data_IF_982384172645
#
_entry.id   IF_982384172645
#
_cell.length_a   1.000
_cell.length_b   1.000
_cell.length_c   1.000
_cell.angle_alpha   90.00
_cell.angle_beta   90.00
_cell.angle_gamma   90.00
#
_symmetry.space_group_name_H-M   'P 1'
#
loop_
_entity.id
_entity.type
_entity.pdbx_description
1 polymer ?
#
# COMPACT_ATOMS: atom_id res chain seq x y z
N UNK A 1 0.84 -16.80 22.90
CA UNK A 1 -0.22 -15.46 22.51
C UNK A 1 -0.37 -15.11 21.71
N UNK A 2 -0.44 -15.87 20.24
CA UNK A 2 -1.56 -15.68 18.93
C UNK A 2 -2.50 -15.76 18.95
N UNK A 3 -3.42 -15.11 17.53
CA UNK A 3 -4.72 -15.62 17.94
C UNK A 3 -5.97 -15.05 18.63
N UNK A 4 -6.08 -13.59 19.22
CA UNK A 4 -7.02 -13.06 19.30
C UNK A 4 -7.41 -11.80 18.67
N UNK A 5 -6.14 -10.94 18.45
CA UNK A 5 -6.53 -10.05 17.55
C UNK A 5 -6.92 -9.89 16.04
N UNK A 6 -6.52 -11.16 15.57
CA UNK A 6 -6.84 -11.17 13.63
C UNK A 6 -8.68 -11.82 13.97
N UNK A 7 -9.28 -12.23 14.44
CA UNK A 7 -10.05 -13.11 14.37
C UNK A 7 -11.30 -12.09 14.51
N UNK A 8 -11.43 -10.79 15.14
CA UNK A 8 -12.56 -9.56 15.84
C UNK A 8 -12.56 -8.44 14.62
N UNK A 9 -11.38 -8.42 13.82
CA UNK A 9 -11.58 -6.58 13.02
C UNK A 9 -11.75 -7.65 11.08
N UNK A 10 -12.09 -9.19 10.87
CA UNK A 10 -11.72 -9.10 9.70
C UNK A 10 -13.35 -9.66 9.42
N UNK A 11 -14.18 -9.78 10.27
CA UNK A 11 -15.92 -10.17 10.46
C UNK A 11 -16.98 -9.49 10.48
N UNK A 12 -16.55 -8.13 9.95
CA UNK A 12 -17.60 -7.96 9.93
C UNK A 12 -18.31 -6.81 8.47
N UNK A 13 -18.03 -7.42 7.33
CA UNK A 13 -18.38 -7.45 6.04
C UNK A 13 -19.49 -6.63 6.31
N UNK A 14 -20.35 -6.61 6.62
CA UNK A 14 -22.14 -6.01 6.55
C UNK A 14 -22.04 -4.36 7.45
N UNK A 15 -21.22 -4.69 8.50
CA UNK A 15 -20.65 -3.26 9.59
C UNK A 15 -20.21 -2.11 8.45
N UNK A 16 -18.68 -3.48 7.87
CA UNK A 16 -18.63 -2.31 6.68
C UNK A 16 -18.89 -1.61 5.12
N UNK A 17 -19.91 -2.49 5.23
CA UNK A 17 -20.92 -1.93 4.07
C UNK A 17 -22.38 -0.67 4.57
N UNK A 18 -22.43 -1.42 5.68
CA UNK A 18 -23.08 -0.22 6.56
C UNK A 18 -22.42 1.02 6.88
N UNK A 19 -21.76 1.32 7.21
CA UNK A 19 -20.58 2.71 7.46
C UNK A 19 -20.58 2.95 6.09
N UNK A 20 -20.73 2.52 4.87
CA UNK A 20 -20.65 3.43 3.51
C UNK A 20 -21.95 4.53 3.67
N UNK A 21 -21.41 5.82 3.38
CA UNK A 21 -22.06 7.21 3.26
C UNK A 21 -22.78 7.52 1.95
N UNK A 22 -23.83 7.36 1.68
CA UNK A 22 -24.59 7.78 0.00
C UNK A 22 -24.80 9.24 -0.09
N UNK A 23 -24.08 9.50 -1.11
CA UNK A 23 -24.56 10.53 -1.56
C UNK A 23 -25.22 11.32 -2.30
N UNK A 24 -26.01 10.32 -3.29
CA UNK A 24 -27.21 10.33 -4.22
C UNK A 24 -28.12 9.55 -3.76
N UNK A 25 -29.15 9.57 -4.54
CA UNK A 25 -30.73 9.10 -3.95
C UNK A 25 -30.92 7.64 -4.46
N UNK A 26 -29.53 7.45 -5.99
CA UNK A 26 -29.35 6.40 -6.33
C UNK A 26 -28.42 5.24 -5.23
N UNK A 27 -27.48 5.81 -5.12
CA UNK A 27 -26.64 5.24 -3.96
C UNK A 27 -27.40 4.86 -2.83
N UNK A 28 -28.08 5.30 -2.25
CA UNK A 28 -28.48 5.31 -0.93
C UNK A 28 -29.94 3.79 -1.33
N UNK A 29 -30.59 3.78 -2.34
CA UNK A 29 -31.16 2.73 -3.23
C UNK A 29 -30.88 1.78 -3.00
N UNK A 30 -29.28 2.12 -3.80
CA UNK A 30 -28.38 0.74 -3.97
C UNK A 30 -28.10 0.06 -2.58
N UNK A 31 -26.93 0.80 -1.51
CA UNK A 31 -27.21 0.73 -0.42
C UNK A 31 -28.17 0.05 0.78
N UNK A 32 -29.21 0.72 0.38
CA UNK A 32 -31.08 -0.36 1.33
C UNK A 32 -30.80 -1.99 0.83
N UNK A 33 -30.98 -1.58 -0.55
CA UNK A 33 -31.11 -3.15 -1.39
C UNK A 33 -30.31 -4.23 -0.70
N UNK A 34 -28.78 -3.57 -0.98
CA UNK A 34 -27.33 -4.42 -0.94
C UNK A 34 -27.87 -5.07 0.71
N UNK A 35 -28.08 -3.88 1.59
CA UNK A 35 -27.83 -4.29 2.85
C UNK A 35 -28.98 -5.52 3.75
N UNK A 36 -30.49 -5.03 2.75
CA UNK A 36 -31.45 -6.31 2.68
C UNK A 36 -31.28 -7.84 2.73
N UNK A 37 -30.74 -7.41 1.17
CA UNK A 37 -29.94 -9.11 0.76
C UNK A 37 -28.91 -9.85 1.60
N UNK A 38 -27.92 -8.47 2.10
CA UNK A 38 -26.80 -9.14 3.08
C UNK A 38 -27.76 -9.87 4.46
N UNK A 39 -28.54 -9.37 4.66
CA UNK A 39 -29.04 -9.99 6.07
C UNK A 39 -30.42 -11.09 5.48
N UNK A 40 -31.08 -11.61 4.31
CA UNK A 40 -31.39 -12.13 3.94
C UNK A 40 -30.67 -13.81 3.88
N UNK A 41 -29.60 -13.25 2.94
CA UNK A 41 -29.06 -14.32 2.48
C UNK A 41 -27.56 -14.22 2.66
N UNK A 42 -27.12 -13.65 3.34
CA UNK A 42 -25.63 -13.60 4.39
C UNK A 42 -24.55 -14.39 3.15
N UNK A 43 -23.76 -15.27 4.01
CA UNK A 43 -22.54 -15.15 3.47
C UNK A 43 -22.82 -16.27 1.58
N UNK A 44 -24.09 -16.02 1.14
CA UNK A 44 -24.50 -16.92 0.12
C UNK A 44 -23.93 -15.92 -1.03
N UNK A 45 -24.33 -14.35 -0.71
CA UNK A 45 -24.20 -13.31 -1.80
C UNK A 45 -23.01 -13.52 -1.88
N UNK A 46 -21.65 -13.90 -1.06
CA UNK A 46 -20.16 -13.76 -1.58
C UNK A 46 -19.61 -14.87 -2.18
N UNK A 47 -20.52 -15.96 -2.77
CA UNK A 47 -20.10 -16.83 -4.08
C UNK A 47 -21.25 -16.38 -5.27
N UNK A 48 -20.67 -16.40 -6.65
CA UNK A 48 -21.26 -16.33 -7.74
C UNK A 48 -22.15 -17.39 -7.97
N UNK A 49 -22.32 -18.26 -6.98
CA UNK A 49 -23.79 -19.71 -7.02
C UNK A 49 -25.24 -19.06 -6.78
N UNK A 50 -24.78 -18.12 -6.15
CA UNK A 50 -26.18 -17.13 -5.82
C UNK A 50 -26.54 -16.20 -7.37
N UNK A 51 -27.32 -16.95 -7.66
CA UNK A 51 -27.35 -16.72 -9.40
C UNK A 51 -27.96 -15.59 -9.42
N UNK A 52 -28.73 -14.80 -8.89
CA UNK A 52 -29.68 -13.27 -8.91
C UNK A 52 -29.03 -12.55 -8.47
N UNK A 53 -27.93 -12.46 -7.65
CA UNK A 53 -26.80 -11.41 -7.57
C UNK A 53 -25.96 -11.69 -6.51
N UNK A 54 -24.84 -11.65 -6.43
CA UNK A 54 -23.39 -11.62 -5.85
C UNK A 54 -22.50 -10.50 -5.88
N UNK A 55 -21.44 -10.62 -4.90
CA UNK A 55 -20.70 -9.13 -4.65
C UNK A 55 -19.24 -9.87 -5.66
N UNK A 56 -19.31 -8.49 -5.93
CA UNK A 56 -17.76 -8.50 -6.88
C UNK A 56 -17.21 -7.22 -5.60
N UNK A 57 -15.87 -7.07 -6.29
CA UNK A 57 -14.88 -6.46 -5.32
C UNK A 57 -14.27 -5.09 -6.65
N UNK A 58 -14.27 -4.26 -6.76
CA UNK A 58 -13.52 -3.20 -7.47
C UNK A 58 -11.97 -2.59 -7.04
N UNK A 59 -11.04 -2.29 -7.64
CA UNK A 59 -10.35 -1.47 -7.47
C UNK A 59 -10.04 -0.34 -8.73
N UNK A 60 -10.84 0.50 -8.45
CA UNK A 60 -10.24 1.83 -9.22
C UNK A 60 -9.49 2.34 -8.70
N UNK A 61 -8.17 2.02 -9.69
CA UNK A 61 -6.52 2.62 -9.44
C UNK A 61 -6.40 3.84 -10.35
N UNK A 62 -5.82 4.47 -9.23
CA UNK A 62 -5.41 5.79 -10.08
C UNK A 62 -3.61 6.06 -9.65
N UNK A 63 -2.97 6.91 -10.47
CA UNK A 63 -2.08 7.64 -10.34
C UNK A 63 -2.10 8.68 -9.00
N UNK A 64 -0.69 8.53 -8.21
CA UNK A 64 -0.44 9.73 -7.22
C UNK A 64 -0.76 10.84 -7.59
N UNK A 65 -1.04 11.42 -8.57
CA UNK A 65 -1.39 12.73 -8.91
C UNK A 65 -3.29 12.90 -8.81
N UNK A 66 -3.88 11.98 -9.34
CA UNK A 66 -5.45 11.78 -9.73
C UNK A 66 -5.56 12.04 -10.71
N UNK A 67 -4.83 11.62 -12.19
CA UNK A 67 -4.74 12.70 -13.12
C UNK A 67 -4.72 11.40 -14.27
N UNK A 68 -4.68 10.02 -13.94
CA UNK A 68 -4.80 8.77 -14.94
C UNK A 68 -5.58 7.81 -14.11
N UNK A 69 -6.00 7.17 -14.86
CA UNK A 69 -6.96 5.89 -14.32
C UNK A 69 -6.32 4.35 -14.79
N UNK A 70 -5.77 3.58 -14.51
CA UNK A 70 -5.38 2.18 -14.72
C UNK A 70 -6.45 1.87 -14.92
N UNK A 71 -6.70 0.77 -16.13
CA UNK A 71 -8.12 0.46 -16.94
C UNK A 71 -7.61 -0.65 -17.52
N UNK A 72 -8.47 -2.02 -17.84
CA UNK A 72 -8.07 -2.87 -18.70
C UNK A 72 -9.28 -2.92 -19.52
N UNK A 73 -8.53 -3.72 -20.82
CA UNK A 73 -9.38 -3.33 -22.47
C UNK A 73 -10.08 -5.22 -21.79
N UNK A 74 -11.40 -5.32 -21.51
CA UNK A 74 -12.31 -6.37 -21.42
C UNK A 74 -12.76 -6.74 -22.34
N UNK A 75 -12.23 -8.42 -22.83
CA UNK A 75 -13.17 -8.96 -24.03
C UNK A 75 -14.74 -8.69 -24.29
N UNK A 76 -15.20 -9.33 -22.61
CA UNK A 76 -16.66 -9.26 -22.93
C UNK A 76 -17.44 -7.76 -23.38
N UNK A 77 -17.00 -7.15 -22.76
CA UNK A 77 -17.53 -5.54 -22.83
C UNK A 77 -17.36 -5.01 -24.01
N UNK A 78 -15.66 -5.44 -24.90
CA UNK A 78 -15.28 -4.22 -25.60
C UNK A 78 -15.22 -3.22 -25.32
N UNK A 79 -14.41 -2.69 -24.13
CA UNK A 79 -14.52 -1.38 -23.38
C UNK A 79 -13.23 -1.67 -22.57
N UNK A 80 -12.81 -0.34 -22.18
CA UNK A 80 -12.31 -0.30 -21.31
C UNK A 80 -12.67 0.05 -20.17
N UNK A 81 -12.42 -0.96 -18.74
CA UNK A 81 -13.11 -1.20 -17.66
C UNK A 81 -12.19 -1.24 -16.50
N UNK A 82 -12.60 -0.75 -15.05
CA UNK A 82 -11.90 -0.46 -13.93
C UNK A 82 -11.38 -2.08 -13.62
N UNK A 83 -10.26 -2.43 -13.21
CA UNK A 83 -9.68 -3.75 -12.61
C UNK A 83 -11.39 -3.90 -11.38
N UNK A 84 -11.05 -5.30 -11.25
CA UNK A 84 -11.79 -6.11 -10.33
C UNK A 84 -12.72 -7.52 -10.26
N UNK A 85 -13.43 -8.00 -9.92
CA UNK A 85 -14.04 -10.21 -9.60
C UNK A 85 -14.51 -10.14 -9.09
N UNK A 86 -15.04 -11.16 -8.40
CA UNK A 86 -16.31 -11.46 -7.67
C UNK A 86 -15.35 -12.04 -6.38
N UNK A 87 -16.24 -11.71 -5.23
CA UNK A 87 -16.04 -12.06 -3.90
C UNK A 87 -15.34 -13.61 -3.55
N UNK A 88 -16.20 -14.73 -4.37
CA UNK A 88 -15.50 -15.73 -4.01
C UNK A 88 -15.50 -16.48 -3.02
N UNK A 89 -16.39 -16.06 -1.92
CA UNK A 89 -16.09 -16.92 -0.70
C UNK A 89 -15.25 -15.32 0.41
N UNK A 90 -14.78 -14.65 -0.18
CA UNK A 90 -13.96 -13.63 0.22
C UNK A 90 -14.86 -12.78 1.33
N UNK A 91 -14.04 -12.60 2.33
CA UNK A 91 -15.12 -11.37 3.17
C UNK A 91 -14.23 -9.96 3.31
N UNK A 92 -13.26 -10.08 2.43
CA UNK A 92 -12.42 -8.88 2.96
C UNK A 92 -12.37 -8.32 1.30
N UNK A 93 -12.93 -7.40 1.14
CA UNK A 93 -13.56 -6.92 -0.25
C UNK A 93 -12.20 -5.96 -0.46
N UNK A 94 -11.88 -5.42 0.33
CA UNK A 94 -10.08 -4.64 0.20
C UNK A 94 -8.95 -5.30 -0.62
N UNK A 95 -8.85 -6.33 -0.10
CA UNK A 95 -7.66 -7.31 -0.44
C UNK A 95 -8.04 -8.17 -1.50
N UNK A 96 -9.63 -8.39 -2.04
CA UNK A 96 -10.35 -8.54 -3.36
C UNK A 96 -9.72 -7.78 -4.38
N UNK A 97 -10.10 -6.76 -3.97
CA UNK A 97 -9.87 -5.11 -5.05
C UNK A 97 -8.17 -4.94 -5.55
N UNK A 98 -7.39 -5.11 -4.19
CA UNK A 98 -5.94 -5.12 -4.74
C UNK A 98 -5.64 -5.99 -5.25
N UNK A 99 -5.63 -7.64 -4.92
CA UNK A 99 -5.24 -8.93 -5.18
C UNK A 99 -6.24 -8.77 -7.04
N UNK A 100 -7.31 -8.45 -7.30
CA UNK A 100 -7.25 -8.41 -8.75
C UNK A 100 -6.80 -7.50 -9.66
N UNK A 101 -6.67 -6.22 -9.19
CA UNK A 101 -5.66 -4.86 -9.74
C UNK A 101 -4.33 -5.30 -10.33
N UNK A 102 -3.82 -6.57 -9.24
CA UNK A 102 -2.21 -7.37 -9.40
C UNK A 102 -2.66 -8.29 -10.36
N UNK A 103 -3.89 -9.14 -10.25
CA UNK A 103 -3.65 -9.69 -11.01
C UNK A 103 -3.98 -9.62 -12.79
N UNK A 104 -4.93 -8.56 -12.85
CA UNK A 104 -5.35 -8.20 -14.17
C UNK A 104 -4.08 -7.38 -14.84
N UNK A 105 -3.24 -6.48 -14.03
CA UNK A 105 -2.59 -5.66 -14.37
C UNK A 105 -1.30 -5.38 -14.61
N UNK A 106 -0.77 -6.73 -13.38
CA UNK A 106 0.39 -6.56 -13.10
C UNK A 106 1.26 -5.71 -12.35
N UNK A 107 0.27 -4.71 -12.07
CA UNK A 107 1.00 -3.61 -11.19
C UNK A 107 1.55 -4.54 -9.73
N UNK A 108 2.67 -4.23 -9.06
CA UNK A 108 3.11 -4.65 -7.70
C UNK A 108 2.65 -3.93 -6.58
N UNK A 109 2.42 -2.60 -6.45
CA UNK A 109 2.15 -2.18 -5.24
C UNK A 109 1.70 -1.03 -5.10
N UNK A 110 0.33 -1.73 -5.66
CA UNK A 110 -0.63 -0.80 -5.32
C UNK A 110 -1.07 -0.68 -3.54
N UNK A 111 -1.35 0.86 -3.43
CA UNK A 111 -1.97 0.81 -1.97
C UNK A 111 -3.22 1.66 -2.23
N UNK A 112 -4.37 1.05 -0.79
CA UNK A 112 -5.25 1.85 -0.54
C UNK A 112 -5.32 3.38 -0.23
N UNK A 113 -5.95 4.20 -0.87
CA UNK A 113 -5.86 5.67 -0.62
C UNK A 113 -6.90 5.76 0.83
N UNK A 114 -7.65 5.28 1.07
CA UNK A 114 -8.63 4.89 2.38
C UNK A 114 -9.39 3.40 2.41
N UNK A 115 -9.06 2.90 4.24
CA UNK A 115 -9.50 1.44 4.05
C UNK A 115 -11.28 1.32 3.72
N UNK A 116 -11.67 2.86 3.88
CA UNK A 116 -13.14 2.79 3.31
C UNK A 116 -13.86 2.71 2.33
N UNK A 117 -15.30 2.10 1.89
CA UNK A 117 -15.49 1.62 0.63
C UNK A 117 -15.89 3.41 -0.18
N UNK A 118 -15.75 3.24 -1.23
CA UNK A 118 -15.48 4.40 -2.00
C UNK A 118 -17.15 4.57 -3.00
N UNK A 119 -17.24 3.60 -3.49
CA UNK A 119 -18.56 3.44 -3.75
C UNK A 119 -19.50 1.89 -3.99
N UNK A 120 -20.68 1.73 -3.44
CA UNK A 120 -21.47 1.01 -3.76
C UNK A 120 -22.57 0.83 -4.56
N UNK A 121 -22.92 -0.21 -5.77
CA UNK A 121 -23.10 -0.23 -6.55
C UNK A 121 -24.15 -1.54 -7.04
N UNK A 122 -25.47 -1.21 -7.54
CA UNK A 122 -25.94 -2.48 -8.07
C UNK A 122 -25.57 -2.15 -9.43
N UNK A 123 -24.86 -3.25 -10.48
CA UNK A 123 -24.55 -2.86 -11.60
C UNK A 123 -24.63 -4.23 -12.08
N UNK A 124 -25.98 -4.48 -13.34
CA UNK A 124 -26.82 -5.27 -14.39
C UNK A 124 -25.51 -5.85 -14.65
N UNK A 125 -25.63 -7.22 -15.20
CA UNK A 125 -24.79 -8.01 -15.89
C UNK A 125 -25.91 -8.71 -16.70
N UNK A 126 -25.63 -8.25 -18.40
CA UNK A 126 -26.70 -8.99 -19.05
C UNK A 126 -26.24 -10.31 -19.67
N UNK A 127 -27.19 -11.42 -19.81
CA UNK A 127 -26.77 -12.51 -20.56
C UNK A 127 -25.91 -12.55 -21.70
N UNK A 128 -24.97 -13.97 -21.31
CA UNK A 128 -24.01 -13.59 -21.92
C UNK A 128 -22.90 -15.31 -22.03
N UNK A 129 -22.43 -15.99 -22.98
CA UNK A 129 -21.99 -17.02 -22.50
C UNK A 129 -19.93 -16.67 -22.21
N UNK A 130 -19.82 -17.49 -20.91
CA UNK A 130 -18.43 -17.86 -20.37
C UNK A 130 -18.37 -19.34 -20.67
N UNK A 131 -16.80 -19.45 -22.13
CA UNK A 131 -16.30 -20.94 -22.10
C UNK A 131 -17.25 -21.82 -22.93
N UNK A 132 -18.86 -21.10 -22.99
CA UNK A 132 -19.24 -22.11 -23.94
C UNK A 132 -20.30 -22.42 -22.77
N UNK A 133 -20.72 -22.18 -21.96
CA UNK A 133 -21.69 -22.33 -20.56
C UNK A 133 -22.66 -20.93 -20.89
N UNK A 134 -23.59 -21.14 -20.93
CA UNK A 134 -24.69 -19.65 -20.76
C UNK A 134 -24.97 -19.06 -19.45
N UNK A 135 -24.48 -17.83 -19.26
CA UNK A 135 -24.58 -16.97 -18.11
C UNK A 135 -25.80 -16.24 -17.53
N UNK A 136 -26.67 -16.33 -17.63
CA UNK A 136 -28.25 -15.29 -17.28
C UNK A 136 -27.81 -14.05 -16.65
N UNK A 137 -28.89 -13.29 -17.08
CA UNK A 137 -29.08 -11.79 -16.69
C UNK A 137 -28.66 -12.17 -15.18
N UNK A 138 -28.18 -11.05 -14.34
CA UNK A 138 -27.81 -11.12 -13.18
C UNK A 138 -27.47 -9.99 -12.40
N UNK A 139 -27.08 -9.77 -10.89
CA UNK A 139 -26.87 -8.37 -10.48
C UNK A 139 -25.49 -8.39 -10.20
N UNK A 140 -24.47 -7.63 -10.20
CA UNK A 140 -23.42 -7.19 -9.10
C UNK A 140 -23.71 -6.23 -8.09
N UNK A 141 -23.80 -7.07 -6.89
CA UNK A 141 -23.32 -5.84 -5.70
C UNK A 141 -21.72 -5.74 -5.85
N UNK A 142 -21.52 -4.12 -6.37
CA UNK A 142 -19.98 -4.33 -6.55
C UNK A 142 -19.56 -2.86 -4.90
N UNK A 143 -18.23 -3.59 -4.73
CA UNK A 143 -17.78 -2.93 -3.38
C UNK A 143 -16.70 -2.32 -3.93
N UNK A 144 -16.66 -0.75 -4.17
CA UNK A 144 -15.02 -0.29 -5.08
C UNK A 144 -14.50 0.22 -3.94
N UNK A 145 -12.86 0.19 -4.08
CA UNK A 145 -11.89 0.81 -3.16
C UNK A 145 -10.92 1.68 -4.09
N UNK A 146 -10.32 3.07 -3.63
CA UNK A 146 -9.74 3.51 -4.89
C UNK A 146 -8.38 3.17 -4.15
N UNK A 147 -7.61 2.74 -5.06
CA UNK A 147 -5.94 2.43 -4.95
C UNK A 147 -5.09 3.38 -5.57
N UNK A 148 -4.30 3.64 -4.95
CA UNK A 148 -2.93 4.68 -5.79
C UNK A 148 -1.99 3.44 -6.38
N UNK A 149 -1.57 3.91 -7.72
CA UNK A 149 0.19 2.93 -8.04
C UNK A 149 0.68 3.95 -8.69
N UNK A 150 1.94 3.86 -8.94
CA UNK A 150 3.21 4.26 -9.65
C UNK A 150 3.28 3.75 -11.06
N UNK A 151 2.54 5.16 -12.09
CA UNK A 151 2.84 4.63 -13.60
C UNK A 151 4.16 4.45 -14.19
N UNK A 152 5.03 4.56 -13.23
CA UNK A 152 6.44 3.68 -14.17
C UNK A 152 6.41 2.43 -13.45
N UNK A 153 5.60 1.40 -13.27
CA UNK A 153 5.52 0.43 -12.81
C UNK A 153 5.00 -0.41 -14.19
N UNK A 154 6.11 -1.60 -14.40
CA UNK A 154 5.80 -2.42 -15.19
C UNK A 154 4.22 -2.94 -15.81
N UNK A 155 3.39 -2.76 -16.75
CA UNK A 155 2.05 -3.37 -16.89
C UNK A 155 2.24 -4.57 -17.39
N UNK A 156 1.41 -5.67 -17.24
CA UNK A 156 1.14 -6.70 -18.08
C UNK A 156 -0.54 -6.85 -17.90
N UNK A 157 -0.79 -7.59 -19.33
CA UNK A 157 -2.28 -8.09 -19.52
C UNK A 157 -2.43 -9.32 -18.65
N UNK A 158 -3.67 -9.89 -18.63
CA UNK A 158 -3.83 -11.07 -18.06
C UNK A 158 -4.66 -11.73 -19.24
N UNK A 159 -4.30 -12.76 -20.34
CA UNK A 159 -4.36 -12.90 -21.47
C UNK A 159 -5.99 -13.65 -21.20
N UNK A 160 -6.26 -14.03 -20.33
CA UNK A 160 -7.34 -14.90 -20.20
C UNK A 160 -8.50 -13.80 -20.20
N UNK A 161 -8.30 -12.91 -19.75
CA UNK A 161 -9.34 -11.87 -18.44
C UNK A 161 -9.50 -10.76 -19.54
N UNK A 162 -8.38 -10.38 -20.02
CA UNK A 162 -8.37 -8.52 -20.92
C UNK A 162 -7.02 -9.08 -22.17
N UNK A 163 -7.32 -7.85 -22.74
CA UNK A 163 -6.71 -7.63 -24.14
C UNK A 163 -5.31 -6.70 -24.21
N UNK A 164 -5.54 -5.98 -23.33
CA UNK A 164 -4.60 -4.04 -23.40
C UNK A 164 -4.62 -4.06 -21.57
N UNK A 165 -3.72 -3.50 -21.33
CA UNK A 165 -4.09 -2.80 -20.41
C UNK A 165 -2.95 -1.23 -19.96
N UNK A 166 -4.01 -0.03 -19.84
CA UNK A 166 -3.09 1.25 -20.05
C UNK A 166 -3.38 2.17 -19.24
N UNK A 167 -2.80 3.12 -18.66
CA UNK A 167 -2.95 4.59 -18.43
C UNK A 167 -3.65 5.55 -19.03
N UNK A 168 -5.19 5.33 -18.66
CA UNK A 168 -5.75 6.43 -19.34
C UNK A 168 -6.16 7.74 -18.66
N UNK A 169 -5.97 9.06 -19.12
CA UNK A 169 -6.41 10.09 -18.77
C UNK A 169 -7.65 10.47 -18.63
N UNK A 170 -7.59 11.04 -17.06
CA UNK A 170 -9.05 11.02 -16.66
C UNK A 170 -10.15 11.93 -17.72
N UNK A 171 -9.80 12.64 -18.65
CA UNK A 171 -10.25 13.56 -19.57
C UNK A 171 -10.92 12.45 -21.07
N UNK A 172 -10.09 11.27 -20.67
CA UNK A 172 -10.35 10.53 -21.91
C UNK A 172 -11.20 9.65 -21.90
N UNK A 173 -11.72 9.49 -20.48
CA UNK A 173 -12.48 8.17 -20.46
C UNK A 173 -13.88 8.32 -21.15
N UNK A 174 -14.26 9.37 -21.50
CA UNK A 174 -15.63 9.41 -22.27
C UNK A 174 -15.71 9.44 -23.42
N UNK A 175 -14.57 9.03 -24.07
CA UNK A 175 -13.86 8.78 -25.52
C UNK A 175 -13.83 7.48 -25.51
N UNK A 176 -13.37 6.64 -24.24
CA UNK A 176 -12.85 4.83 -24.76
C UNK A 176 -13.32 4.28 -24.19
N UNK A 177 -14.04 4.54 -23.03
CA UNK A 177 -15.48 3.65 -22.35
C UNK A 177 -16.61 3.33 -23.10
N UNK A 178 -17.20 2.20 -24.00
CA UNK A 178 -18.15 1.88 -24.67
C UNK A 178 -19.28 1.98 -23.42
N UNK A 179 -19.06 1.56 -22.36
CA UNK A 179 -20.28 1.59 -21.54
C UNK A 179 -20.69 2.68 -20.98
N UNK A 180 -21.75 3.50 -21.30
CA UNK A 180 -22.23 5.04 -20.84
C UNK A 180 -22.78 5.08 -19.63
N UNK A 181 -23.13 4.17 -19.23
CA UNK A 181 -24.18 3.84 -18.07
C UNK A 181 -22.54 4.06 -16.62
N UNK A 182 -21.73 3.11 -16.61
CA UNK A 182 -20.27 3.47 -16.24
C UNK A 182 -19.39 4.70 -15.92
N UNK A 183 -19.81 5.42 -16.61
CA UNK A 183 -19.21 6.96 -16.51
C UNK A 183 -19.40 7.42 -15.71
N UNK A 184 -20.90 7.57 -15.51
CA UNK A 184 -21.11 8.33 -13.72
C UNK A 184 -20.71 7.69 -12.96
N UNK A 185 -20.42 6.53 -12.47
CA UNK A 185 -19.74 5.48 -11.43
C UNK A 185 -18.46 5.73 -11.27
N UNK A 186 -17.66 5.92 -12.46
CA UNK A 186 -16.37 6.71 -13.07
C UNK A 186 -15.70 8.00 -12.19
N UNK A 187 -16.41 8.71 -12.60
CA UNK A 187 -16.65 9.83 -12.26
C UNK A 187 -16.70 10.33 -10.25
N UNK A 188 -17.96 9.66 -10.19
CA UNK A 188 -18.12 9.75 -8.64
C UNK A 188 -17.18 9.18 -8.23
N UNK A 189 -16.28 8.42 -8.69
CA UNK A 189 -15.06 7.33 -7.55
C UNK A 189 -13.92 8.58 -8.22
N UNK A 190 -13.63 8.94 -8.87
CA UNK A 190 -12.86 9.90 -9.04
C UNK A 190 -12.83 11.33 -8.10
N UNK A 191 -14.14 11.71 -8.37
CA UNK A 191 -14.65 12.82 -7.68
C UNK A 191 -14.40 13.00 -6.13
N UNK A 192 -14.78 11.57 -5.65
CA UNK A 192 -13.91 10.85 -4.02
C UNK A 192 -13.00 10.85 -4.03
N UNK A 193 -11.95 10.39 -5.01
CA UNK A 193 -10.45 9.41 -4.73
C UNK A 193 -9.82 11.41 -4.57
N UNK A 194 -10.05 12.60 -5.09
CA UNK A 194 -9.66 13.57 -5.01
C UNK A 194 -10.13 14.33 -3.88
N UNK A 195 -10.89 14.40 -3.28
CA UNK A 195 -11.97 14.79 -2.13
C UNK A 195 -11.03 14.37 -0.57
N UNK A 196 -10.50 12.91 -0.83
CA UNK A 196 -10.43 12.24 0.07
C UNK A 196 -8.69 12.37 -0.07
N UNK A 197 -8.17 12.32 -0.91
CA UNK A 197 -6.27 13.17 -0.99
C UNK A 197 -6.69 14.46 -0.64
N UNK A 198 -7.47 15.74 -0.85
CA UNK A 198 -6.90 16.97 -0.33
C UNK A 198 -7.37 16.90 0.76
N UNK A 199 -7.98 16.04 1.45
CA UNK A 199 -8.67 15.83 2.85
C UNK A 199 -7.49 15.66 3.83
N UNK A 200 -6.62 14.62 3.28
CA UNK A 200 -5.41 14.18 3.88
C UNK A 200 -4.61 15.16 4.25
N UNK A 201 -3.98 15.90 2.67
CA UNK A 201 -3.14 17.03 2.66
C UNK A 201 -3.28 18.12 3.51
N UNK A 202 -4.87 18.75 3.77
CA UNK A 202 -5.41 19.69 4.97
C UNK A 202 -4.76 18.55 6.32
N UNK A 203 -5.37 17.88 6.14
CA UNK A 203 -5.09 17.36 7.89
C UNK A 203 -3.35 17.20 8.04
N UNK A 204 -2.58 16.95 7.05
CA UNK A 204 -1.06 16.52 7.16
C UNK A 204 -0.64 18.07 7.37
N UNK A 205 -1.40 19.08 6.90
CA UNK A 205 -0.58 20.92 6.94
C UNK A 205 -1.03 20.67 8.15
N UNK A 206 -2.00 21.09 8.44
CA UNK A 206 -2.81 21.21 10.47
C UNK A 206 -1.50 20.15 11.20
N UNK A 207 -1.66 19.09 11.13
CA UNK A 207 -0.96 18.49 11.55
C UNK A 207 0.94 18.94 12.20
N UNK A 208 1.49 19.62 10.78
CA UNK A 208 2.58 19.63 11.02
C UNK A 208 3.13 20.86 11.77
N UNK A 209 2.75 21.82 11.92
CA UNK A 209 3.11 22.89 12.92
C UNK A 209 2.87 22.30 14.54
N UNK A 210 1.78 21.78 14.63
CA UNK A 210 1.59 21.40 16.05
C UNK A 210 2.61 20.05 16.97
N UNK A 211 3.07 19.17 15.65
CA UNK A 211 3.77 18.34 15.82
C UNK A 211 5.60 19.34 16.01
N UNK A 212 5.57 19.93 15.18
CA UNK A 212 6.86 20.65 15.11
C UNK A 212 7.09 21.47 16.84
N UNK A 213 6.05 22.43 17.30
CA UNK A 213 6.23 22.77 17.87
C UNK A 213 6.09 22.10 19.62
N UNK A 214 5.82 20.65 19.62
CA UNK A 214 5.57 19.55 20.70
C UNK A 214 6.72 18.86 20.64
N UNK A 215 7.42 18.72 19.36
CA UNK A 215 8.54 17.79 19.26
C UNK A 215 9.87 18.15 20.17
N UNK A 216 10.15 19.77 20.80
CA UNK A 216 11.40 19.74 21.03
C UNK A 216 11.20 19.52 22.57
N UNK A 217 9.87 19.97 23.27
CA UNK A 217 9.87 19.97 24.41
C UNK A 217 9.69 18.52 25.31
N UNK A 218 9.08 17.51 24.27
CA UNK A 218 8.46 15.75 24.66
C UNK A 218 9.84 15.15 23.73
N UNK A 219 11.02 15.33 23.19
CA UNK A 219 12.28 14.20 22.33
C UNK A 219 12.66 13.54 23.42
N UNK A 220 13.12 12.36 23.28
CA UNK A 220 13.94 11.92 24.36
C UNK A 220 14.99 12.18 24.43
N UNK A 221 16.37 12.47 25.32
CA UNK A 221 17.47 12.42 24.93
C UNK A 221 18.89 11.43 24.86
N UNK A 222 18.27 11.15 23.74
CA UNK A 222 18.73 9.76 23.14
C UNK A 222 20.43 10.06 22.71
N UNK A 223 21.74 9.42 22.60
CA UNK A 223 22.69 9.26 22.34
C UNK A 223 23.17 9.42 20.85
N UNK A 224 21.82 9.12 19.86
CA UNK A 224 22.25 9.38 18.79
C UNK A 224 21.53 10.39 18.08
N UNK A 225 20.49 10.92 18.92
CA UNK A 225 19.80 12.12 18.35
C UNK A 225 21.11 13.74 18.53
N UNK A 226 21.74 13.52 19.65
CA UNK A 226 22.90 14.41 20.09
C UNK A 226 23.99 15.11 18.39
N UNK A 227 24.15 13.75 17.71
CA UNK A 227 24.67 13.99 16.74
C UNK A 227 24.62 13.05 15.32
N UNK A 228 24.18 14.13 14.23
CA UNK A 228 23.65 13.62 13.15
C UNK A 228 24.99 12.44 11.80
N UNK A 229 26.07 12.44 12.84
CA UNK A 229 26.99 11.56 11.46
C UNK A 229 26.19 10.27 11.64
N UNK A 230 26.51 10.49 9.66
CA UNK A 230 25.58 9.27 9.10
C UNK A 230 26.00 7.94 9.29
N UNK A 231 27.09 7.62 10.17
CA UNK A 231 27.55 6.22 10.55
C UNK A 231 26.79 5.56 11.92
N UNK A 232 26.57 7.12 12.63
CA UNK A 232 26.25 7.20 14.68
C UNK A 232 24.41 6.90 13.80
N UNK A 233 23.68 7.61 13.54
CA UNK A 233 22.47 7.30 12.74
C UNK A 233 22.02 6.01 12.41
N UNK A 234 22.87 5.85 10.80
CA UNK A 234 22.75 4.23 10.60
C UNK A 234 22.38 3.02 11.74
N UNK A 235 24.18 3.08 12.48
CA UNK A 235 24.33 2.21 13.14
C UNK A 235 23.18 2.24 15.00
N UNK A 236 22.56 3.19 15.10
CA UNK A 236 21.26 3.54 15.97
C UNK A 236 19.94 2.66 14.85
N UNK A 237 19.58 3.24 13.82
CA UNK A 237 18.75 2.73 13.20
C UNK A 237 18.76 0.94 13.00
N UNK A 238 19.72 0.58 12.87
CA UNK A 238 20.07 -0.84 12.59
C UNK A 238 19.91 -1.54 13.82
N UNK A 239 20.39 -0.77 15.12
CA UNK A 239 20.20 -1.37 16.55
C UNK A 239 18.84 -1.55 16.64
N UNK A 240 18.19 -0.48 16.97
CA UNK A 240 16.97 0.21 17.20
C UNK A 240 15.61 -1.10 16.58
N UNK A 241 15.53 -1.51 16.05
CA UNK A 241 15.02 -2.97 14.96
C UNK A 241 14.13 -3.42 15.99
N UNK A 242 14.92 -4.13 16.74
CA UNK A 242 14.22 -4.95 17.87
C UNK A 242 14.15 -4.40 19.50
N UNK A 243 15.18 -3.95 19.87
CA UNK A 243 14.94 -3.74 21.06
C UNK A 243 15.89 -2.20 21.76
N UNK A 244 15.77 -2.36 23.51
CA UNK A 244 16.22 -0.99 23.94
C UNK A 244 17.70 -0.96 23.81
N UNK A 245 18.54 -0.15 23.08
CA UNK A 245 20.42 -0.01 23.00
C UNK A 245 21.13 1.12 23.78
N UNK A 246 20.36 1.75 24.75
CA UNK A 246 21.61 2.50 24.92
C UNK A 246 22.67 2.47 25.22
N UNK A 247 22.90 1.57 26.42
CA UNK A 247 23.93 0.82 26.76
C UNK A 247 24.73 0.12 25.53
N UNK A 248 24.51 -0.72 24.57
CA UNK A 248 24.82 -1.33 23.58
C UNK A 248 25.76 -0.74 22.50
N UNK A 249 24.71 0.89 22.12
CA UNK A 249 25.36 1.43 21.14
C UNK A 249 26.24 2.40 21.42
N UNK A 250 26.37 2.84 23.21
CA UNK A 250 28.11 3.36 23.70
C UNK A 250 28.98 2.14 23.13
N UNK A 251 28.65 0.94 23.60
CA UNK A 251 30.03 0.49 24.06
C UNK A 251 30.38 -0.40 22.34
N UNK A 252 29.29 0.22 21.52
CA UNK A 252 29.43 -0.33 20.10
C UNK A 252 30.66 0.56 19.36
N UNK A 253 30.61 1.83 19.85
CA UNK A 253 31.17 3.08 19.42
C UNK A 253 32.56 3.27 19.56
N UNK A 254 32.84 2.48 21.16
CA UNK A 254 33.76 2.86 21.76
C UNK A 254 35.12 1.64 21.10
N UNK A 255 34.64 0.54 21.06
CA UNK A 255 34.76 -0.36 20.10
C UNK A 255 35.36 -0.20 18.80
N UNK A 256 34.35 0.40 18.01
CA UNK A 256 34.26 0.16 16.43
C UNK A 256 33.81 1.96 16.64
N UNK A 257 35.00 2.87 16.58
CA UNK A 257 34.52 4.49 16.26
C UNK A 257 33.68 4.72 14.78
N UNK A 258 34.33 4.32 13.65
CA UNK A 258 34.02 4.93 12.67
C UNK A 258 33.76 3.47 11.57
N UNK A 259 33.43 4.11 10.26
CA UNK A 259 33.51 3.22 9.48
C UNK A 259 34.22 1.88 8.85
N UNK A 260 35.84 2.81 9.22
CA UNK A 260 37.24 2.10 8.92
C UNK A 260 37.34 0.93 9.69
N UNK A 261 37.10 1.44 11.08
CA UNK A 261 37.30 0.04 12.26
C UNK A 261 36.07 -0.62 12.32
N UNK A 262 35.04 -0.61 11.79
CA UNK A 262 34.10 -1.60 11.75
C UNK A 262 34.27 -2.28 10.64
N UNK A 263 34.95 -2.18 9.14
CA UNK A 263 34.66 -2.74 8.47
C UNK A 263 36.29 -3.60 8.34
N UNK A 264 37.28 -3.24 9.10
CA UNK A 264 38.37 -3.74 9.25
C UNK A 264 38.32 -4.96 10.18
N UNK A 265 37.13 -5.06 11.14
CA UNK A 265 36.74 -6.05 12.33
C UNK A 265 36.60 -7.17 11.64
N UNK A 266 37.68 -8.45 12.59
CA UNK A 266 36.75 -9.41 12.63
C UNK A 266 35.26 -9.90 13.02
N UNK A 267 34.25 -10.63 12.36
CA UNK A 267 33.19 -11.08 12.65
C UNK A 267 33.14 -11.18 13.71
N UNK A 268 33.84 -12.25 15.04
CA UNK A 268 33.61 -12.94 16.08
C UNK A 268 33.77 -10.95 17.45
N UNK A 269 34.68 -10.40 16.38
CA UNK A 269 34.65 -8.93 17.55
C UNK A 269 33.30 -8.62 17.22
N UNK A 270 32.80 -8.32 16.35
CA UNK A 270 31.55 -7.40 16.12
C UNK A 270 30.56 -8.54 16.24
N UNK A 271 30.24 -9.41 16.36
CA UNK A 271 29.37 -10.71 17.10
C UNK A 271 29.20 -9.92 18.38
N UNK A 272 30.95 -9.97 19.12
CA UNK A 272 30.97 -10.68 20.41
C UNK A 272 30.15 -8.73 21.11
N UNK A 273 30.76 -7.77 20.72
CA UNK A 273 29.91 -6.42 20.80
C UNK A 273 28.21 -6.34 20.53
N UNK A 274 27.96 -7.30 19.63
CA UNK A 274 26.09 -7.49 19.47
C UNK A 274 25.27 -8.20 20.75
N UNK A 275 26.47 -8.87 21.44
CA UNK A 275 25.97 -10.28 22.17
C UNK A 275 24.63 -9.58 23.10
N UNK A 276 23.36 -9.71 22.79
CA UNK A 276 22.67 -9.98 23.45
C UNK A 276 21.47 -8.76 22.70
N UNK A 277 21.76 -8.42 21.71
CA UNK A 277 20.83 -7.94 21.16
C UNK A 277 19.67 -8.57 19.68
N UNK A 278 20.82 -9.76 19.73
CA UNK A 278 19.81 -11.07 19.01
C UNK A 278 20.06 -10.54 17.35
N UNK A 279 19.67 -11.47 16.80
CA UNK A 279 19.45 -11.68 15.06
C UNK A 279 20.84 -11.15 14.53
N UNK A 280 21.90 -11.94 14.76
CA UNK A 280 23.38 -11.75 14.49
C UNK A 280 23.33 -11.62 12.78
N UNK A 281 22.48 -11.77 12.11
CA UNK A 281 22.32 -11.38 10.58
C UNK A 281 22.66 -9.70 10.43
N UNK A 282 21.71 -9.17 11.93
CA UNK A 282 21.97 -7.78 11.53
C UNK A 282 23.81 -7.09 11.68
N UNK A 283 24.34 -7.47 12.49
CA UNK A 283 25.44 -7.67 12.61
C UNK A 283 26.70 -8.23 11.60
N UNK A 284 25.87 -9.23 11.25
CA UNK A 284 27.43 -9.08 9.71
C UNK A 284 26.71 -8.28 8.33
N UNK A 285 25.75 -8.03 8.28
CA UNK A 285 25.46 -6.95 7.50
C UNK A 285 26.07 -6.08 7.44
N UNK A 286 26.09 -5.32 8.71
CA UNK A 286 26.56 -3.83 9.34
C UNK A 286 27.94 -4.17 9.34
N UNK A 287 28.63 -5.31 9.18
CA UNK A 287 30.10 -5.04 8.86
C UNK A 287 30.07 -5.21 7.14
N UNK A 288 29.37 -5.95 6.59
CA UNK A 288 29.42 -6.05 5.13
C UNK A 288 29.56 -4.43 4.83
N UNK A 289 28.04 -4.14 5.14
CA UNK A 289 28.03 -2.51 4.77
C UNK A 289 29.21 -1.54 4.65
N UNK A 290 29.65 -1.41 6.01
CA UNK A 290 31.44 -1.15 5.73
C UNK A 290 31.84 -1.14 5.08
N UNK A 291 32.59 -2.81 5.11
CA UNK A 291 32.99 -2.99 3.89
C UNK A 291 33.01 -2.06 2.80
N UNK A 292 31.91 -2.51 1.73
CA UNK A 292 31.32 -1.87 1.19
C UNK A 292 31.69 -0.74 0.60
N UNK A 293 31.25 0.56 2.01
CA UNK A 293 31.23 2.02 2.32
C UNK A 293 32.79 2.17 1.82
N UNK A 294 33.81 1.35 2.78
CA UNK A 294 35.18 1.62 2.36
C UNK A 294 35.54 1.46 1.01
N UNK A 295 35.45 -0.09 0.42
CA UNK A 295 35.85 0.20 -0.71
C UNK A 295 35.38 0.86 -1.82
N UNK A 296 33.80 1.34 -1.69
CA UNK A 296 33.19 1.76 -2.93
C UNK A 296 32.95 3.18 -2.49
N UNK A 297 33.17 3.82 -1.54
CA UNK A 297 32.78 5.21 -1.39
C UNK A 297 33.83 5.69 -0.68
N UNK A 298 34.92 4.88 -0.65
CA UNK A 298 36.32 5.44 0.27
C UNK A 298 35.89 6.00 1.89
N UNK A 299 35.40 4.85 2.40
CA UNK A 299 35.05 5.63 3.89
C UNK A 299 34.16 6.57 4.50
N UNK A 300 34.09 7.21 3.19
CA UNK A 300 32.60 8.40 3.00
C UNK A 300 31.28 7.53 3.27
N UNK A 301 30.39 8.20 4.25
CA UNK A 301 28.61 7.59 4.23
C UNK A 301 28.18 8.43 2.40
N UNK A 302 27.60 7.21 2.04
CA UNK A 302 26.92 7.85 1.00
C UNK A 302 25.52 8.63 1.11
N UNK A 303 25.25 9.48 0.08
CA UNK A 303 24.55 10.74 0.80
C UNK A 303 23.01 10.36 -0.26
N UNK A 304 22.99 9.41 -0.95
CA UNK A 304 21.92 9.23 -2.13
C UNK A 304 21.12 8.40 -1.49
N UNK A 305 19.57 8.19 -1.53
CA UNK A 305 18.54 7.48 -1.07
C UNK A 305 19.31 6.19 -1.00
N UNK A 306 19.74 5.63 -2.67
CA UNK A 306 19.59 5.21 -3.59
C UNK A 306 21.30 4.36 -3.41
N UNK A 307 22.20 4.99 -3.12
CA UNK A 307 23.11 4.59 -2.71
C UNK A 307 22.89 4.26 -1.25
N UNK A 308 22.35 4.74 -0.03
CA UNK A 308 22.37 4.30 1.11
C UNK A 308 21.47 2.88 1.01
N UNK A 309 20.12 3.18 0.01
CA UNK A 309 19.80 2.12 0.11
C UNK A 309 19.83 0.56 -0.61
N UNK A 310 21.30 0.65 -1.74
CA UNK A 310 21.90 -0.88 -1.76
C UNK A 310 22.70 -1.58 -0.81
N UNK A 311 23.27 -0.81 0.56
CA UNK A 311 23.81 -0.86 1.08
C UNK A 311 23.09 -2.84 1.88
N UNK A 312 24.61 -3.41 2.47
CA UNK A 312 24.14 -4.72 2.82
C UNK A 312 22.39 -4.48 4.00
N UNK A 313 21.65 -4.99 4.27
CA UNK A 313 20.83 -4.95 5.49
C UNK A 313 20.03 -3.35 5.44
N UNK A 314 20.00 -2.94 4.76
CA UNK A 314 19.48 -1.55 4.73
C UNK A 314 18.00 -1.91 3.72
N UNK A 315 16.67 -1.29 4.02
CA UNK A 315 16.01 -1.64 3.70
C UNK A 315 15.15 0.03 3.70
N UNK A 316 14.64 0.54 2.71
CA UNK A 316 13.82 1.67 2.74
C UNK A 316 13.54 2.80 3.74
N UNK A 317 13.35 2.03 4.59
CA UNK A 317 12.81 2.38 6.18
C UNK A 317 13.96 2.95 6.71
N UNK A 318 15.28 2.23 6.99
CA UNK A 318 16.37 2.61 7.08
C UNK A 318 17.25 4.07 6.01
N UNK A 319 17.23 3.38 5.03
CA UNK A 319 17.36 4.97 3.87
C UNK A 319 16.79 5.94 4.41
N UNK A 320 15.67 5.66 4.03
CA UNK A 320 15.02 7.25 3.99
C UNK A 320 15.43 7.80 5.49
N UNK A 321 15.09 6.91 6.91
CA UNK A 321 15.75 7.86 7.75
C UNK A 321 17.30 8.18 7.93
N UNK A 322 18.19 7.61 7.21
CA UNK A 322 19.52 8.27 7.29
C UNK A 322 19.40 9.79 6.76
N UNK A 323 18.63 9.44 5.06
CA UNK A 323 19.23 10.59 4.54
C UNK A 323 18.07 11.49 5.21
N UNK A 324 17.09 11.43 5.76
CA UNK A 324 16.28 12.48 6.09
C UNK A 324 16.60 12.99 7.23
N UNK A 325 17.53 12.13 8.62
CA UNK A 325 18.27 12.64 9.31
C UNK A 325 19.47 13.72 9.03
N UNK A 326 20.13 13.11 8.41
CA UNK A 326 21.74 13.35 8.30
C UNK A 326 21.89 14.15 6.98
N UNK A 327 21.18 14.32 5.84
CA UNK A 327 21.59 15.40 4.75
C UNK A 327 20.43 15.73 4.55
N UNK A 328 19.02 16.08 5.62
CA UNK A 328 18.03 16.79 5.24
C UNK A 328 17.15 16.76 3.64
N UNK A 329 17.29 15.26 3.36
CA UNK A 329 16.60 15.28 2.11
C UNK A 329 15.16 14.59 2.37
N UNK A 330 13.57 14.95 1.95
CA UNK A 330 12.81 15.01 2.10
C UNK A 330 12.32 12.98 1.32
N UNK A 331 12.71 12.29 2.08
CA UNK A 331 12.41 11.07 1.60
C UNK A 331 11.37 10.02 3.00
N UNK A 332 11.08 9.44 2.85
CA UNK A 332 10.06 8.73 3.29
C UNK A 332 10.77 7.71 3.97
N UNK A 333 10.62 7.75 5.54
CA UNK A 333 10.84 6.70 6.53
C UNK A 333 10.07 5.52 6.86
#
# INVERSE_FOLDING_TARGET
>A
MRNVMQEQDVTDWKARLAAYVPETEQERRDRNEILLAAEQYGTQLLWRSHAESHFTCSGFVMDTRLEKVLMVYHRIYDSFAWTGGHADGSNDFLWTAVREAKEETGIRKPYPLTGAVLSLDILPVRAHQKNGTPVPEHQHYNVTYGLIADTRETLRIAPDENTAVDWIPVEKLSEICKEPHMLPVYEKVIARMRRWKAMQEQVMAQLTQPLLSWHPGHARDLPWRKNRQPYRVWLSEIMLQQTRVEGYYQRFLETFPDIPALANAEQDQVNKCWEGLGYYSRAANLRKAAQVIVEQYGGAFPETWEEVRQLPGVGDYTAGAVCSICYDLPTPA
#
